data_IF_093507070593
#
_entry.id   IF_093507070593
#
_cell.length_a   1.000
_cell.length_b   1.000
_cell.length_c   1.000
_cell.angle_alpha   90.00
_cell.angle_beta   90.00
_cell.angle_gamma   90.00
#
_symmetry.space_group_name_H-M   'P 1'
#
loop_
_entity.id
_entity.type
_entity.pdbx_description
1 polymer ?
#
# COMPACT_ATOMS: atom_id res chain seq x y z
N UNK A 1 10.55 -29.00 -13.64
CA UNK A 1 10.69 -29.12 -11.88
C UNK A 1 9.28 -29.62 -11.29
N UNK A 2 9.56 -29.82 -10.36
CA UNK A 2 7.91 -29.89 -9.43
C UNK A 2 7.79 -28.95 -8.76
N UNK A 3 6.24 -28.52 -8.44
CA UNK A 3 5.29 -27.92 -7.61
C UNK A 3 6.00 -27.37 -6.33
N UNK A 4 6.47 -28.26 -5.42
CA UNK A 4 6.91 -28.31 -4.72
C UNK A 4 8.33 -27.84 -3.71
N UNK A 5 9.07 -28.22 -4.82
CA UNK A 5 10.37 -27.95 -5.20
C UNK A 5 10.55 -26.49 -5.26
N UNK A 6 9.56 -25.67 -6.28
CA UNK A 6 9.32 -24.39 -6.75
C UNK A 6 9.13 -23.50 -6.00
N UNK A 7 8.12 -24.66 -4.91
CA UNK A 7 7.45 -23.31 -3.67
C UNK A 7 8.46 -23.30 -2.67
N UNK A 8 9.90 -24.22 -2.23
CA UNK A 8 10.77 -24.10 -1.43
C UNK A 8 12.23 -23.10 -2.03
N UNK A 9 11.77 -23.41 -3.12
CA UNK A 9 13.43 -22.33 -3.64
C UNK A 9 12.33 -20.55 -3.59
N UNK A 10 11.18 -20.89 -4.20
CA UNK A 10 10.65 -19.39 -3.91
C UNK A 10 10.96 -19.09 -2.13
N UNK A 11 10.43 -19.73 -1.49
CA UNK A 11 10.61 -19.23 -0.33
C UNK A 11 11.86 -19.05 0.24
N UNK A 12 12.73 -19.83 0.17
CA UNK A 12 13.98 -19.30 0.41
C UNK A 12 14.99 -18.36 -0.07
N UNK A 13 14.61 -17.76 -1.60
CA UNK A 13 14.70 -16.73 -2.27
C UNK A 13 13.91 -15.65 -1.20
N UNK A 14 12.89 -15.75 -1.21
CA UNK A 14 12.19 -14.48 -0.61
C UNK A 14 12.93 -13.76 0.70
N UNK A 15 13.37 -15.35 1.72
CA UNK A 15 14.01 -15.05 3.17
C UNK A 15 15.24 -14.08 2.69
N UNK A 16 15.85 -14.51 1.64
CA UNK A 16 17.58 -14.18 0.93
C UNK A 16 17.42 -12.96 0.98
N UNK A 17 16.15 -12.51 0.04
CA UNK A 17 15.49 -11.46 -0.37
C UNK A 17 15.83 -9.74 0.80
N UNK A 18 15.15 -10.52 1.93
CA UNK A 18 14.34 -9.89 3.03
C UNK A 18 15.95 -9.46 4.00
N UNK A 19 17.05 -10.63 4.00
CA UNK A 19 18.25 -10.57 4.71
C UNK A 19 18.93 -9.45 4.15
N UNK A 20 19.02 -8.94 2.53
CA UNK A 20 19.95 -8.99 1.96
C UNK A 20 19.18 -6.84 1.60
N UNK A 21 17.23 -7.06 1.88
CA UNK A 21 16.99 -5.66 1.99
C UNK A 21 17.26 -5.02 3.23
N UNK A 22 16.96 -6.12 4.33
CA UNK A 22 17.90 -5.42 5.53
C UNK A 22 19.14 -4.93 6.13
N UNK A 23 20.09 -5.68 5.40
CA UNK A 23 21.63 -5.33 5.49
C UNK A 23 21.44 -4.21 5.00
N UNK A 24 20.52 -3.98 3.35
CA UNK A 24 21.12 -2.74 2.92
C UNK A 24 20.87 -1.32 3.54
N UNK A 25 19.79 -1.46 4.15
CA UNK A 25 19.10 -0.15 5.33
C UNK A 25 20.32 0.09 5.42
N UNK A 26 20.56 -0.69 6.84
CA UNK A 26 22.06 -0.96 7.51
C UNK A 26 23.38 0.41 6.83
N UNK A 27 23.37 -0.52 5.79
CA UNK A 27 24.20 0.34 5.41
C UNK A 27 24.15 1.70 4.28
N UNK A 28 23.44 1.93 4.33
CA UNK A 28 22.43 3.21 3.65
C UNK A 28 22.52 3.09 1.93
N UNK A 29 22.83 1.88 1.26
CA UNK A 29 22.62 1.63 0.11
C UNK A 29 21.55 1.25 -0.24
N UNK A 30 20.86 2.32 -1.45
CA UNK A 30 19.75 1.58 -2.01
C UNK A 30 19.76 1.41 -3.23
N UNK A 31 20.91 1.34 -3.65
CA UNK A 31 20.93 0.67 -5.03
C UNK A 31 21.15 -1.18 -4.94
N UNK A 32 21.40 -1.56 -3.86
CA UNK A 32 21.81 -2.96 -3.49
C UNK A 32 20.22 -3.79 -3.94
N UNK A 33 19.52 -3.01 -2.82
CA UNK A 33 17.85 -3.37 -2.88
C UNK A 33 17.36 -3.88 -4.19
N UNK A 34 17.34 -2.74 -5.14
CA UNK A 34 16.73 -2.40 -6.27
C UNK A 34 17.04 -3.49 -7.58
N UNK A 35 18.63 -3.47 -7.61
CA UNK A 35 19.32 -4.66 -8.40
C UNK A 35 19.06 -5.71 -7.59
N UNK A 36 18.64 -6.33 -6.62
CA UNK A 36 18.54 -7.69 -6.19
C UNK A 36 16.66 -7.88 -6.09
N UNK A 37 16.12 -7.13 -6.71
CA UNK A 37 14.66 -7.55 -6.69
C UNK A 37 14.31 -7.24 -7.78
N UNK A 38 15.08 -6.89 -8.54
CA UNK A 38 15.12 -7.03 -10.25
C UNK A 38 15.27 -8.49 -10.08
N UNK A 39 16.96 -8.54 -10.33
CA UNK A 39 17.57 -10.17 -10.59
C UNK A 39 17.15 -11.20 -10.25
N UNK A 40 16.45 -11.03 -8.46
CA UNK A 40 15.07 -12.27 -8.33
C UNK A 40 14.25 -12.03 -9.38
N UNK A 41 13.39 -11.29 -9.53
CA UNK A 41 12.48 -11.13 -10.14
C UNK A 41 12.34 -12.20 -11.23
N UNK A 42 14.14 -11.90 -12.25
CA UNK A 42 13.91 -12.44 -13.58
C UNK A 42 14.27 -13.91 -12.99
N UNK A 43 14.97 -14.02 -12.08
CA UNK A 43 15.24 -15.70 -11.49
C UNK A 43 13.65 -16.22 -11.30
N UNK A 44 13.38 -16.01 -10.69
CA UNK A 44 12.00 -16.57 -10.49
C UNK A 44 10.86 -16.64 -11.55
N UNK A 45 11.10 -15.60 -12.73
CA UNK A 45 10.36 -15.94 -14.13
C UNK A 45 11.19 -17.12 -15.15
N UNK A 46 12.89 -17.38 -14.76
CA UNK A 46 13.07 -18.21 -15.53
C UNK A 46 12.76 -19.70 -15.22
N UNK A 47 12.75 -19.56 -13.54
CA UNK A 47 12.99 -20.98 -12.96
C UNK A 47 11.52 -21.53 -12.95
N UNK A 48 10.41 -20.31 -12.73
CA UNK A 48 8.89 -20.81 -13.21
C UNK A 48 8.74 -21.54 -14.87
N UNK A 49 9.21 -20.78 -15.67
CA UNK A 49 9.02 -21.54 -16.91
C UNK A 49 9.82 -23.05 -16.68
N UNK A 50 10.42 -23.50 -16.38
CA UNK A 50 10.68 -24.83 -15.81
C UNK A 50 9.79 -25.74 -15.20
N UNK A 51 8.83 -24.78 -14.54
CA UNK A 51 7.74 -25.98 -13.52
C UNK A 51 6.89 -26.85 -14.46
N UNK A 52 6.75 -27.91 -14.85
CA UNK A 52 5.94 -28.46 -15.91
C UNK A 52 4.33 -29.29 -15.48
N UNK A 53 4.32 -28.76 -13.95
CA UNK A 53 2.97 -28.92 -13.42
C UNK A 53 1.86 -27.59 -13.42
N UNK A 54 0.73 -27.52 -13.40
CA UNK A 54 -0.04 -26.16 -13.71
C UNK A 54 -0.53 -25.64 -12.09
N UNK A 55 0.55 -24.47 -12.52
CA UNK A 55 0.60 -23.47 -11.58
C UNK A 55 -1.01 -23.08 -10.65
N UNK A 56 -1.86 -22.53 -11.64
CA UNK A 56 -2.74 -21.60 -10.91
C UNK A 56 -3.95 -22.64 -12.00
N UNK A 57 -5.06 -22.61 -11.26
CA UNK A 57 -6.33 -23.19 -11.13
C UNK A 57 -7.06 -22.30 -12.25
N UNK A 58 -7.81 -22.70 -13.18
CA UNK A 58 -8.88 -21.74 -13.92
C UNK A 58 -9.70 -20.75 -12.81
N UNK A 59 -9.95 -21.24 -11.95
CA UNK A 59 -10.68 -20.68 -10.90
C UNK A 59 -10.43 -19.44 -10.27
N UNK A 60 -8.90 -19.33 -10.39
CA UNK A 60 -8.38 -18.20 -9.86
C UNK A 60 -8.23 -17.19 -10.93
N UNK A 61 -8.06 -17.34 -12.38
CA UNK A 61 -8.06 -16.51 -12.87
C UNK A 61 -9.46 -16.01 -13.06
N UNK A 62 -10.55 -16.15 -13.02
CA UNK A 62 -11.83 -16.37 -13.26
C UNK A 62 -12.38 -15.49 -11.65
N UNK A 63 -12.04 -15.75 -10.71
CA UNK A 63 -12.05 -15.25 -8.88
C UNK A 63 -11.43 -13.89 -9.52
N UNK A 64 -10.24 -13.50 -9.68
CA UNK A 64 -9.86 -12.66 -9.40
C UNK A 64 -9.68 -11.38 -10.72
N UNK A 65 -9.79 -12.13 -11.88
CA UNK A 65 -9.75 -11.30 -13.24
C UNK A 65 -8.29 -11.34 -13.73
N UNK A 66 -7.54 -11.16 -15.04
CA UNK A 66 -6.62 -11.36 -15.67
C UNK A 66 -6.35 -9.64 -15.41
N UNK A 67 -7.07 -8.31 -15.60
CA UNK A 67 -7.11 -7.33 -15.63
C UNK A 67 -6.73 -6.86 -14.09
N UNK A 68 -6.89 -7.42 -12.94
CA UNK A 68 -6.58 -6.74 -11.75
C UNK A 68 -5.69 -7.42 -11.18
N UNK A 69 -5.09 -8.94 -11.26
CA UNK A 69 -4.05 -9.38 -11.23
C UNK A 69 -2.59 -8.28 -11.98
N UNK A 70 -3.21 -8.17 -13.11
CA UNK A 70 -1.84 -7.30 -13.89
C UNK A 70 -1.77 -5.61 -13.23
N UNK A 71 -2.79 -5.42 -12.61
CA UNK A 71 -2.81 -4.15 -12.25
C UNK A 71 -2.42 -4.08 -10.91
N UNK A 72 -2.74 -5.29 -9.43
CA UNK A 72 -2.05 -5.33 -8.75
C UNK A 72 -0.32 -5.59 -8.54
N UNK A 73 -0.12 -6.42 -9.43
CA UNK A 73 1.25 -6.59 -10.31
C UNK A 73 2.54 -5.21 -10.33
N UNK A 74 2.07 -4.18 -11.42
CA UNK A 74 2.35 -3.53 -12.18
C UNK A 74 2.61 -2.42 -11.01
N UNK A 75 1.16 -1.99 -9.86
CA UNK A 75 1.43 -1.36 -8.63
C UNK A 75 2.29 -1.57 -8.24
N UNK A 76 2.31 -2.69 -7.72
CA UNK A 76 3.77 -3.50 -6.18
C UNK A 76 4.73 -3.09 -7.32
N UNK A 77 5.26 -3.31 -8.31
CA UNK A 77 6.19 -3.17 -8.47
C UNK A 77 6.76 -1.21 -9.13
N UNK A 78 6.23 -0.84 -9.36
CA UNK A 78 6.27 0.78 -9.31
C UNK A 78 6.41 1.34 -7.90
N UNK A 79 5.53 1.04 -7.09
CA UNK A 79 5.46 1.33 -6.02
C UNK A 79 6.64 1.16 -4.97
N UNK A 80 7.34 -0.15 -5.46
CA UNK A 80 8.67 -0.79 -4.41
C UNK A 80 9.70 0.43 -5.14
N UNK A 81 10.01 -0.14 -6.84
CA UNK A 81 10.80 1.39 -7.12
C UNK A 81 10.83 2.83 -6.90
N UNK A 82 9.30 3.24 -6.83
CA UNK A 82 9.48 4.77 -6.59
C UNK A 82 10.17 4.50 -5.00
N UNK A 83 9.57 3.98 -3.69
CA UNK A 83 9.76 3.64 -2.61
C UNK A 83 11.62 3.82 -2.56
N UNK A 84 12.47 3.35 -3.14
CA UNK A 84 13.77 2.73 -3.39
C UNK A 84 14.24 4.34 -3.76
N UNK A 85 13.67 4.61 -4.88
CA UNK A 85 14.32 5.89 -5.46
C UNK A 85 14.08 6.85 -4.44
N UNK A 86 12.99 7.30 -3.83
CA UNK A 86 12.75 8.25 -3.15
C UNK A 86 14.33 8.52 -1.78
N UNK A 87 14.22 6.77 -1.19
CA UNK A 87 15.32 7.01 -0.33
C UNK A 87 16.78 7.25 -0.59
N UNK A 88 16.93 6.53 -1.83
CA UNK A 88 18.18 7.06 -2.73
C UNK A 88 18.43 8.73 -2.94
N UNK A 89 16.90 9.09 -2.97
CA UNK A 89 17.01 10.67 -3.00
C UNK A 89 16.68 11.35 -1.70
N UNK A 90 17.19 11.27 -0.76
CA UNK A 90 16.45 11.35 0.69
C UNK A 90 17.21 12.44 1.22
N UNK A 91 19.16 12.69 0.42
CA UNK A 91 20.13 13.69 0.76
C UNK A 91 20.05 15.04 0.51
N UNK A 92 18.43 14.58 -0.67
CA UNK A 92 18.53 16.02 -1.50
C UNK A 92 17.67 16.48 -1.18
N UNK A 93 16.90 15.92 -0.44
CA UNK A 93 15.38 16.36 0.20
C UNK A 93 15.09 15.51 1.66
N UNK A 94 15.21 15.81 2.72
CA UNK A 94 14.25 14.97 3.86
C UNK A 94 13.02 14.77 4.00
N UNK A 95 12.25 15.65 3.07
CA UNK A 95 10.72 15.00 2.77
C UNK A 95 10.75 13.90 1.71
N UNK A 96 11.50 12.76 1.39
CA UNK A 96 11.12 12.36 0.51
C UNK A 96 11.57 10.65 1.09
N UNK A 97 12.07 10.89 2.22
CA UNK A 97 12.01 9.80 3.50
C UNK A 97 10.52 9.15 3.78
N UNK A 98 9.63 10.36 4.42
CA UNK A 98 8.04 10.32 5.21
C UNK A 98 7.43 10.18 3.11
N UNK A 99 7.88 10.35 2.16
CA UNK A 99 7.25 9.97 0.98
C UNK A 99 7.49 8.45 0.75
N UNK A 100 8.25 7.76 1.00
CA UNK A 100 8.64 6.47 0.44
C UNK A 100 8.06 5.73 1.22
N UNK A 101 8.13 6.24 2.80
CA UNK A 101 7.48 5.03 3.93
C UNK A 101 6.13 5.30 3.05
N UNK A 102 5.25 6.25 3.27
CA UNK A 102 3.53 5.97 2.97
C UNK A 102 3.65 5.27 1.82
N UNK A 103 4.29 5.46 0.55
CA UNK A 103 4.03 4.68 -0.28
C UNK A 103 4.29 2.79 -0.37
N UNK A 104 5.22 2.41 0.41
CA UNK A 104 5.36 1.21 1.30
C UNK A 104 4.00 0.88 1.77
N UNK A 105 4.05 1.74 2.89
CA UNK A 105 2.81 1.15 3.60
C UNK A 105 1.09 0.67 2.65
N UNK A 106 1.22 1.75 1.63
CA UNK A 106 0.73 1.32 0.54
C UNK A 106 0.23 0.08 0.21
N UNK A 107 1.31 -0.51 -0.39
CA UNK A 107 1.72 -1.29 -1.27
C UNK A 107 1.18 -2.49 -0.04
N UNK A 108 2.10 -2.34 0.75
CA UNK A 108 1.45 -3.79 1.36
C UNK A 108 0.25 -4.04 2.38
N UNK A 109 -0.50 -2.73 2.73
CA UNK A 109 -2.16 -2.30 2.82
C UNK A 109 -2.62 -3.16 1.62
N UNK A 110 -2.54 -2.62 0.05
CA UNK A 110 -2.81 -3.42 -0.60
C UNK A 110 -2.73 -4.80 -1.29
N UNK A 111 -1.93 -5.23 -0.72
CA UNK A 111 -1.46 -7.02 -0.87
C UNK A 111 -2.28 -7.34 -0.01
N UNK A 112 -2.38 -6.79 1.16
CA UNK A 112 -3.36 -7.78 2.09
C UNK A 112 -4.45 -7.85 1.77
N UNK A 113 -5.38 -6.47 1.60
CA UNK A 113 -6.67 -5.92 1.36
C UNK A 113 -6.87 -6.65 0.03
N UNK A 114 -6.20 -7.19 -1.06
CA UNK A 114 -6.69 -7.72 -1.89
C UNK A 114 -6.67 -9.48 -1.75
N UNK A 115 -5.43 -10.21 -0.66
CA UNK A 115 -5.54 -11.19 -0.35
C UNK A 115 -6.70 -11.49 0.76
N UNK A 116 -7.20 -11.02 1.24
CA UNK A 116 -8.46 -10.83 2.06
C UNK A 116 -9.43 -10.92 1.70
N UNK A 117 -9.81 -10.11 0.32
CA UNK A 117 -11.37 -9.97 -0.41
C UNK A 117 -10.89 -10.98 -1.31
N UNK A 118 -9.90 -11.53 -2.23
CA UNK A 118 -9.82 -12.59 -2.53
C UNK A 118 -9.83 -14.11 -1.99
N UNK A 119 -9.60 -14.29 -0.53
CA UNK A 119 -9.73 -15.26 0.44
C UNK A 119 -11.76 -15.31 0.69
N UNK A 120 -11.94 -13.90 0.84
CA UNK A 120 -13.86 -13.80 1.18
C UNK A 120 -14.08 -14.33 -0.14
N UNK A 121 -14.39 -13.80 -1.33
CA UNK A 121 -14.84 -14.16 -2.46
C UNK A 121 -14.48 -15.60 -2.86
N UNK A 122 -13.79 -16.24 -2.36
CA UNK A 122 -13.60 -17.74 -2.87
C UNK A 122 -14.04 -18.55 -1.20
N UNK A 123 -14.60 -17.70 -0.17
CA UNK A 123 -15.20 -19.24 0.86
C UNK A 123 -16.55 -18.23 0.92
N UNK A 124 -17.08 -17.26 0.31
CA UNK A 124 -18.53 -16.53 0.01
C UNK A 124 -18.91 -16.09 -1.46
N UNK A 125 -19.80 -16.92 -1.69
CA UNK A 125 -20.82 -16.61 -3.20
C UNK A 125 -21.62 -15.56 -2.46
N UNK A 126 -21.14 -14.38 -3.02
CA UNK A 126 -21.96 -13.47 -3.08
C UNK A 126 -22.94 -13.60 -3.71
N UNK A 127 -24.60 -12.92 -3.26
CA UNK A 127 -25.30 -13.23 -3.97
C UNK A 127 -25.41 -11.82 -5.36
N UNK A 128 -25.94 -12.53 -6.41
CA UNK A 128 -25.98 -11.46 -7.57
C UNK A 128 -26.02 -10.36 -7.36
N UNK A 129 -26.44 -9.67 -6.40
CA UNK A 129 -26.97 -8.74 -6.04
C UNK A 129 -25.70 -7.13 -5.66
N UNK A 130 -24.62 -8.09 -6.58
CA UNK A 130 -23.43 -6.95 -6.63
C UNK A 130 -23.22 -5.47 -6.66
N UNK A 131 -24.34 -4.69 -7.21
CA UNK A 131 -24.44 -3.20 -7.05
C UNK A 131 -25.09 -2.86 -5.89
N UNK A 132 -25.71 -3.69 -5.04
CA UNK A 132 -26.34 -3.48 -3.50
C UNK A 132 -24.77 -2.73 -2.63
N UNK A 133 -23.80 -3.97 -2.72
CA UNK A 133 -22.72 -3.86 -2.09
C UNK A 133 -22.01 -2.36 -2.64
N UNK A 134 -22.17 -2.23 -3.91
CA UNK A 134 -20.76 -1.06 -4.75
C UNK A 134 -21.39 0.13 -3.97
N UNK A 135 -22.85 0.18 -3.71
CA UNK A 135 -23.68 1.46 -3.74
C UNK A 135 -23.72 1.55 -2.26
N UNK A 136 -23.32 0.20 -1.24
CA UNK A 136 -23.30 0.59 0.05
C UNK A 136 -21.60 1.16 0.77
N UNK A 137 -20.79 0.78 -0.30
CA UNK A 137 -19.54 0.93 0.27
C UNK A 137 -19.33 2.52 -0.25
N UNK A 138 -19.71 2.84 -1.45
CA UNK A 138 -20.48 3.88 -1.83
C UNK A 138 -20.91 5.23 -1.03
N UNK A 139 -21.91 5.38 -0.45
CA UNK A 139 -22.71 5.70 0.26
C UNK A 139 -21.66 6.01 1.84
N UNK A 140 -21.00 4.90 2.22
CA UNK A 140 -20.05 4.73 3.24
C UNK A 140 -18.77 5.68 2.91
N UNK A 141 -18.09 5.38 1.98
CA UNK A 141 -17.57 6.66 1.65
C UNK A 141 -17.41 8.26 1.60
N UNK A 142 -18.70 8.62 1.26
CA UNK A 142 -19.02 9.57 1.05
C UNK A 142 -19.61 10.28 2.31
N UNK A 143 -20.02 9.32 3.08
CA UNK A 143 -20.24 9.38 4.44
C UNK A 143 -18.74 10.22 5.39
N UNK A 144 -18.16 9.49 5.01
CA UNK A 144 -16.51 9.44 5.64
C UNK A 144 -16.04 10.58 4.73
N UNK A 145 -16.26 11.09 3.85
CA UNK A 145 -15.61 12.09 2.84
C UNK A 145 -16.36 13.20 3.35
N UNK A 146 -17.45 13.35 3.96
CA UNK A 146 -18.14 14.63 4.35
C UNK A 146 -17.82 14.61 5.51
N UNK A 147 -17.61 13.65 6.66
CA UNK A 147 -16.96 13.79 7.69
C UNK A 147 -15.77 14.27 7.65
N UNK A 148 -15.01 13.68 6.73
CA UNK A 148 -13.63 14.35 7.36
C UNK A 148 -13.49 15.70 6.14
N UNK A 149 -13.91 15.88 5.69
CA UNK A 149 -14.47 17.73 5.57
C UNK A 149 -14.85 18.18 6.44
N UNK A 150 -15.89 18.11 6.98
CA UNK A 150 -16.07 18.46 8.22
C UNK A 150 -15.28 18.43 9.40
N UNK A 151 -14.56 17.28 9.38
CA UNK A 151 -13.20 17.62 10.90
C UNK A 151 -12.22 18.25 10.74
N UNK A 152 -12.08 18.84 8.85
CA UNK A 152 -10.97 19.61 8.68
C UNK A 152 -11.21 21.18 8.45
N UNK A 153 -12.60 21.46 9.00
CA UNK A 153 -13.53 22.60 8.13
C UNK A 153 -12.48 23.62 8.93
N UNK A 154 -12.24 23.68 9.92
CA UNK A 154 -11.96 24.37 11.77
C UNK A 154 -13.51 25.45 11.95
N UNK A 155 -14.63 24.67 11.98
CA UNK A 155 -15.50 25.09 12.17
C UNK A 155 -15.67 25.09 14.09
N UNK A 156 -14.79 24.43 14.55
CA UNK A 156 -14.70 24.51 16.20
C UNK A 156 -13.51 24.63 16.16
N UNK A 157 -12.81 26.21 16.48
CA UNK A 157 -11.21 26.42 16.49
C UNK A 157 -11.15 28.26 16.62
N UNK A 158 -9.89 28.47 17.67
CA UNK A 158 -10.06 30.13 18.17
C UNK A 158 -9.38 30.86 16.78
N UNK A 159 -10.08 31.82 16.35
CA UNK A 159 -10.20 32.63 15.63
C UNK A 159 -9.69 33.87 16.05
N UNK A 160 -8.39 34.37 15.30
CA UNK A 160 -7.60 35.89 16.15
C UNK A 160 -8.90 37.01 15.52
N UNK A 161 -9.49 37.39 16.25
CA UNK A 161 -10.26 38.60 15.87
C UNK A 161 -10.03 40.35 16.86
N UNK A 162 -9.71 41.32 15.80
CA UNK A 162 -9.36 42.31 16.65
C UNK A 162 -7.84 42.51 17.51
N UNK A 163 -6.94 41.00 17.29
CA UNK A 163 -5.77 41.20 18.26
C UNK A 163 -6.31 40.56 19.72
N UNK A 164 -7.91 39.61 19.49
CA UNK A 164 -8.19 38.98 20.60
C UNK A 164 -8.43 37.70 20.00
N UNK A 165 -7.82 36.54 20.57
CA UNK A 165 -8.42 34.86 20.55
C UNK A 165 -10.07 35.10 20.74
N UNK A 166 -10.84 35.00 19.90
CA UNK A 166 -12.51 34.72 20.05
C UNK A 166 -12.75 33.31 19.56
N UNK A 167 -13.42 32.76 20.69
CA UNK A 167 -13.71 31.79 20.42
C UNK A 167 -14.93 31.56 19.34
N UNK A 168 -14.66 30.33 18.35
CA UNK A 168 -15.61 30.20 17.22
C UNK A 168 -16.40 28.84 17.01
N UNK A 169 -17.21 28.56 17.28
CA UNK A 169 -17.62 27.08 17.91
C UNK A 169 -17.89 26.38 19.11
N UNK A 170 -17.12 25.70 18.93
CA UNK A 170 -16.90 24.55 20.49
C UNK A 170 -15.44 24.44 20.51
N UNK A 171 -14.53 24.59 20.25
CA UNK A 171 -13.38 23.85 20.54
C UNK A 171 -12.75 23.52 21.61
N UNK A 172 -12.16 22.32 21.50
CA UNK A 172 -11.79 21.59 22.62
C UNK A 172 -11.00 21.29 23.29
N UNK A 173 -9.93 22.29 22.79
CA UNK A 173 -9.04 22.68 23.32
C UNK A 173 -8.36 24.23 24.45
N UNK A 174 -7.67 24.50 24.75
CA UNK A 174 -7.71 25.89 25.78
C UNK A 174 -7.28 27.01 24.10
N UNK A 175 -7.84 28.38 24.72
CA UNK A 175 -7.22 29.48 23.98
C UNK A 175 -5.46 29.11 23.45
N UNK A 176 -4.79 29.56 22.27
CA UNK A 176 -4.02 29.97 22.14
C UNK A 176 -2.49 30.49 23.49
N UNK A 177 -1.92 30.82 23.71
CA UNK A 177 -1.21 31.26 24.37
C UNK A 177 -0.17 32.60 23.81
N UNK A 178 -0.40 31.99 22.57
CA UNK A 178 0.63 32.60 21.72
C UNK A 178 -0.26 34.35 21.56
N UNK A 179 0.89 35.25 21.19
CA UNK A 179 -0.11 36.52 20.85
C UNK A 179 -0.65 36.38 19.54
N UNK A 180 -1.74 37.34 19.60
CA UNK A 180 -2.80 37.23 18.44
C UNK A 180 -2.33 38.12 17.44
N UNK A 181 -2.13 38.22 15.82
CA UNK A 181 -1.78 39.14 15.39
C UNK A 181 -2.57 38.94 13.90
#
# INVERSE_FOLDING_TARGET
>A
MTIKRYTQIRLALVFVIAMIISQSMVYRNFYIPLITVVVSSLLLIALRRRVKEVIADERDYATAGKAAFLAMQIFSWIGVIAMFALYAARDYNPSYEPMGRVIAFAVCLLMILYSVIFRFYNQFKFSDKKTIYTIAVGILLLILGIASLRGLSGEDDWICQNGAWVKHGNPSFPAPTAECK
#
